data_IF_292851232316
#
_entry.id   IF_292851232316
#
_cell.length_a   1.000
_cell.length_b   1.000
_cell.length_c   1.000
_cell.angle_alpha   90.00
_cell.angle_beta   90.00
_cell.angle_gamma   90.00
#
_symmetry.space_group_name_H-M   'P 1'
#
loop_
_entity.id
_entity.type
_entity.pdbx_description
1 polymer ?
#
# COMPACT_ATOMS: atom_id res chain seq x y z
N UNK A 1 7.04 -5.96 -7.62
CA UNK A 1 6.63 -7.20 -7.05
C UNK A 1 5.91 -8.57 -7.90
N UNK A 2 6.42 -9.56 -7.28
CA UNK A 2 5.82 -10.86 -7.80
C UNK A 2 4.23 -11.17 -6.86
N UNK A 3 2.88 -10.84 -7.72
CA UNK A 3 1.82 -11.21 -6.99
C UNK A 3 1.09 -12.53 -7.68
N UNK A 4 -0.01 -12.72 -7.05
CA UNK A 4 -1.09 -14.06 -7.25
C UNK A 4 -2.07 -13.44 -7.43
N UNK A 5 -2.57 -12.19 -6.79
CA UNK A 5 -4.20 -12.20 -6.63
C UNK A 5 -4.15 -11.09 -7.86
N UNK A 6 -5.54 -11.26 -8.44
CA UNK A 6 -6.39 -10.94 -9.74
C UNK A 6 -7.45 -10.06 -9.34
N UNK A 7 -7.77 -8.99 -10.13
CA UNK A 7 -9.09 -8.61 -9.93
C UNK A 7 -9.84 -8.57 -11.19
N UNK A 8 -11.25 -8.64 -11.03
CA UNK A 8 -12.23 -9.25 -11.65
C UNK A 8 -13.03 -8.75 -11.70
N UNK A 9 -14.48 -8.10 -12.02
CA UNK A 9 -15.48 -8.00 -12.07
C UNK A 9 -16.30 -7.21 -10.84
N UNK A 10 -15.09 -6.32 -10.36
CA UNK A 10 -15.44 -5.82 -8.77
C UNK A 10 -15.05 -6.17 -7.19
N UNK A 11 -14.34 -7.68 -8.25
CA UNK A 11 -13.71 -8.60 -6.72
C UNK A 11 -12.12 -8.77 -6.77
N UNK A 12 -11.41 -9.29 -6.34
CA UNK A 12 -10.27 -9.55 -5.63
C UNK A 12 -10.02 -11.08 -5.08
N UNK A 13 -9.67 -11.60 -6.24
CA UNK A 13 -9.13 -13.12 -6.20
C UNK A 13 -7.37 -13.27 -5.83
N UNK A 14 -7.74 -14.59 -5.10
CA UNK A 14 -6.51 -15.11 -5.09
C UNK A 14 -6.61 -16.58 -5.33
N UNK A 15 -5.03 -16.72 -5.77
CA UNK A 15 -4.84 -18.62 -6.02
C UNK A 15 -4.57 -19.25 -5.36
N UNK A 16 -4.56 -20.59 -5.62
CA UNK A 16 -3.78 -21.74 -4.10
C UNK A 16 -2.53 -21.44 -3.86
N UNK A 17 -1.72 -20.50 -4.39
CA UNK A 17 0.00 -20.67 -3.94
C UNK A 17 0.09 -20.59 -2.70
N UNK A 18 1.18 -21.36 -2.15
CA UNK A 18 1.36 -21.76 -0.83
C UNK A 18 1.48 -20.37 -0.11
N UNK A 19 1.46 -20.13 1.20
CA UNK A 19 1.66 -18.69 1.84
C UNK A 19 0.63 -17.85 1.39
N UNK A 20 1.26 -16.33 1.33
CA UNK A 20 0.54 -15.11 1.30
C UNK A 20 0.24 -14.34 -0.41
N UNK A 21 1.55 -15.28 -1.52
CA UNK A 21 0.70 -15.42 -2.37
C UNK A 21 1.89 -13.70 -3.20
N UNK A 22 2.75 -13.37 -2.42
CA UNK A 22 3.35 -11.71 -2.85
C UNK A 22 5.19 -11.90 -2.14
N UNK A 23 5.90 -11.81 -3.32
CA UNK A 23 7.18 -11.52 -2.83
C UNK A 23 7.51 -10.07 -3.62
N UNK A 24 9.19 -10.11 -3.13
CA UNK A 24 9.44 -8.26 -3.65
C UNK A 24 10.41 -8.97 -4.76
N UNK A 25 10.68 -7.92 -5.91
CA UNK A 25 12.29 -8.14 -6.60
C UNK A 25 12.80 -7.22 -5.65
N UNK A 26 13.80 -7.24 -5.37
CA UNK A 26 15.16 -6.44 -3.95
C UNK A 26 15.69 -5.52 -5.12
N UNK A 27 16.02 -6.15 -5.94
CA UNK A 27 17.41 -5.48 -7.44
C UNK A 27 16.52 -4.30 -7.96
N UNK A 28 15.14 -4.41 -8.29
CA UNK A 28 14.36 -3.29 -8.49
C UNK A 28 13.69 -2.45 -7.63
N UNK A 29 13.58 -2.91 -6.43
CA UNK A 29 13.20 -1.97 -5.27
C UNK A 29 14.62 -0.92 -4.70
N UNK A 30 15.82 -1.04 -5.04
CA UNK A 30 16.96 -0.91 -4.65
C UNK A 30 16.84 0.74 -5.83
N UNK A 31 16.24 0.63 -6.63
CA UNK A 31 15.84 2.03 -7.39
C UNK A 31 15.51 2.92 -6.99
N UNK A 32 14.43 2.62 -5.40
CA UNK A 32 13.42 3.60 -5.16
C UNK A 32 13.70 3.81 -3.65
N UNK A 33 14.70 4.62 -3.67
CA UNK A 33 15.08 4.95 -2.34
C UNK A 33 14.31 5.37 -1.64
N UNK A 34 13.94 5.48 -0.29
CA UNK A 34 13.29 5.50 1.38
C UNK A 34 13.02 7.29 0.56
N UNK A 35 11.87 7.78 0.84
CA UNK A 35 11.38 9.11 0.71
C UNK A 35 10.56 9.25 2.10
N UNK A 36 10.68 10.33 2.77
CA UNK A 36 9.88 10.52 4.07
C UNK A 36 8.33 11.04 3.29
N UNK A 37 7.30 11.18 3.86
CA UNK A 37 5.89 11.00 3.63
C UNK A 37 5.34 10.89 4.70
N UNK A 38 4.43 11.91 5.42
CA UNK A 38 3.83 12.00 6.15
C UNK A 38 2.08 12.33 5.98
N UNK A 39 1.15 11.78 6.39
CA UNK A 39 -0.67 11.62 6.05
C UNK A 39 -0.38 13.17 6.66
N UNK A 40 -1.41 14.23 5.97
CA UNK A 40 -1.86 15.46 6.54
C UNK A 40 -2.52 15.43 8.43
N UNK A 41 -2.75 16.22 8.75
CA UNK A 41 -3.70 16.67 9.86
C UNK A 41 -4.69 17.21 9.58
N UNK A 42 -5.73 17.33 10.42
CA UNK A 42 -7.23 18.34 10.25
C UNK A 42 -7.51 18.68 11.48
N UNK A 43 -7.31 20.31 11.10
CA UNK A 43 -7.49 21.04 12.30
C UNK A 43 -9.28 21.96 12.02
N UNK A 44 -9.75 22.69 12.87
CA UNK A 44 -11.22 23.13 12.77
C UNK A 44 -10.44 24.73 12.68
N UNK A 45 -11.57 25.52 12.55
CA UNK A 45 -11.43 26.84 12.34
C UNK A 45 -10.60 27.50 13.19
N UNK A 46 -11.06 27.09 14.57
CA UNK A 46 -10.57 27.39 15.88
C UNK A 46 -9.21 27.07 16.04
N UNK A 47 -8.55 26.13 15.45
CA UNK A 47 -7.52 25.46 15.55
C UNK A 47 -7.00 24.18 16.12
N UNK A 48 -8.07 23.97 16.82
CA UNK A 48 -8.02 22.53 17.43
C UNK A 48 -8.23 21.32 16.81
N UNK A 49 -6.87 20.30 16.96
CA UNK A 49 -6.86 19.18 16.53
C UNK A 49 -8.25 18.54 16.35
N UNK A 50 -8.39 17.43 15.37
CA UNK A 50 -9.26 16.98 14.59
C UNK A 50 -9.42 15.51 14.00
N UNK A 51 -10.22 15.10 13.26
CA UNK A 51 -10.16 13.87 12.80
C UNK A 51 -9.55 14.19 11.44
N UNK A 52 -8.37 13.90 11.07
CA UNK A 52 -8.27 13.40 9.47
C UNK A 52 -8.93 12.48 8.44
#
# INVERSE_FOLDING_TARGET
FKINYQYSNGYMFIDDTPGIGVDINEDRAKKYPYSMASLPVNRKTDGTMFYW
#
